data_IF_371540385739
#
_entry.id   IF_371540385739
#
_cell.length_a   1.000
_cell.length_b   1.000
_cell.length_c   1.000
_cell.angle_alpha   90.00
_cell.angle_beta   90.00
_cell.angle_gamma   90.00
#
_symmetry.space_group_name_H-M   'P 1'
#
loop_
_entity.id
_entity.type
_entity.pdbx_description
1 polymer ?
#
# COMPACT_ATOMS: atom_id res chain seq x y z
N UNK A 1 -3.04 -7.22 -8.16
CA UNK A 1 -2.39 -7.34 -9.39
C UNK A 1 -2.27 -8.62 -8.93
N UNK A 2 -2.37 -9.72 -10.03
CA UNK A 2 -2.19 -11.44 -9.71
C UNK A 2 -0.59 -11.36 -9.55
N UNK A 3 0.28 -10.78 -9.53
CA UNK A 3 1.70 -11.20 -9.50
C UNK A 3 2.30 -11.11 -7.82
N UNK A 4 1.65 -10.13 -6.96
CA UNK A 4 1.71 -9.51 -5.46
C UNK A 4 0.82 -10.50 -4.70
N UNK A 5 0.13 -11.19 -4.84
CA UNK A 5 -0.98 -11.66 -4.51
C UNK A 5 -1.67 -10.64 -3.84
N UNK A 6 -2.25 -10.91 -2.36
CA UNK A 6 -3.66 -10.44 -1.88
C UNK A 6 -2.88 -9.26 -1.28
N UNK A 7 -3.64 -7.93 -1.20
CA UNK A 7 -3.62 -7.02 0.00
C UNK A 7 -4.43 -6.76 1.08
N UNK A 8 -4.27 -6.40 2.06
CA UNK A 8 -4.91 -5.85 3.36
C UNK A 8 -4.83 -4.96 4.07
N UNK A 9 -5.59 -3.86 3.84
CA UNK A 9 -6.12 -2.53 5.02
C UNK A 9 -6.78 -3.11 5.71
N UNK A 10 -6.46 -2.96 7.26
CA UNK A 10 -6.67 -2.75 8.30
C UNK A 10 -7.02 -2.04 9.49
N UNK A 11 -7.73 -1.04 10.05
CA UNK A 11 -7.83 -0.16 11.01
C UNK A 11 -8.26 -0.52 12.48
N UNK A 12 -7.22 -0.45 13.03
CA UNK A 12 -7.20 -0.70 14.84
C UNK A 12 -6.56 0.74 15.68
N UNK A 13 -7.60 0.95 16.70
CA UNK A 13 -7.22 2.37 17.01
C UNK A 13 -7.09 3.53 16.64
N UNK A 14 -8.03 3.93 15.10
CA UNK A 14 -7.54 4.61 14.36
C UNK A 14 -6.54 4.95 13.52
N UNK A 15 -5.63 3.75 13.55
CA UNK A 15 -4.53 3.68 12.80
C UNK A 15 -4.68 2.58 11.18
N UNK A 16 -3.85 2.90 10.44
CA UNK A 16 -4.04 1.94 9.16
C UNK A 16 -2.74 1.43 9.29
N UNK A 17 -3.19 -0.14 8.91
CA UNK A 17 -1.78 -0.78 8.74
C UNK A 17 -2.25 -1.28 7.20
N UNK A 18 -1.31 -1.48 6.34
CA UNK A 18 -1.19 -2.18 4.91
C UNK A 18 -0.67 -3.57 5.32
N UNK A 19 -0.77 -4.35 4.50
CA UNK A 19 -0.12 -5.82 4.62
C UNK A 19 -0.08 -6.29 3.52
N UNK A 20 1.08 -6.42 2.47
CA UNK A 20 0.78 -7.72 1.44
C UNK A 20 1.26 -9.20 1.94
N UNK A 21 -0.16 -9.64 1.86
CA UNK A 21 -0.33 -10.61 2.23
C UNK A 21 1.03 -11.91 2.12
N UNK A 22 1.66 -12.03 0.71
CA UNK A 22 2.83 -13.40 0.55
C UNK A 22 3.57 -12.89 1.53
N UNK A 23 4.28 -11.17 1.31
CA UNK A 23 5.47 -10.87 2.05
C UNK A 23 5.04 -10.22 3.25
N UNK A 24 4.59 -10.47 4.56
CA UNK A 24 4.18 -9.67 5.32
C UNK A 24 5.25 -9.43 6.66
N UNK A 25 6.07 -10.45 6.22
CA UNK A 25 7.20 -9.83 7.26
C UNK A 25 8.23 -8.85 6.80
N UNK A 26 7.53 -8.49 5.86
CA UNK A 26 8.71 -7.34 5.34
C UNK A 26 7.82 -6.15 4.43
N UNK A 27 6.76 -6.22 4.27
CA UNK A 27 5.10 -5.45 3.56
C UNK A 27 4.39 -5.94 4.75
N UNK A 28 4.77 -5.31 5.71
CA UNK A 28 3.77 -4.62 6.66
C UNK A 28 3.82 -3.89 7.53
N UNK A 29 3.07 -2.65 7.11
CA UNK A 29 3.29 -1.40 7.83
C UNK A 29 2.46 -0.18 8.31
N UNK A 30 2.42 0.57 9.10
CA UNK A 30 0.91 1.88 8.88
C UNK A 30 1.21 2.96 7.99
N UNK A 31 0.21 3.33 7.97
CA UNK A 31 -0.06 4.48 6.70
C UNK A 31 -0.19 5.62 7.18
N UNK A 32 0.47 6.81 7.11
CA UNK A 32 0.59 8.20 7.34
C UNK A 32 -0.20 8.64 6.82
N UNK A 33 -0.70 10.12 6.94
CA UNK A 33 -1.38 10.71 5.82
C UNK A 33 -0.13 11.69 5.50
N UNK A 34 -0.18 11.69 3.89
CA UNK A 34 0.79 12.19 3.59
C UNK A 34 0.18 13.74 2.33
N UNK A 35 -0.86 13.59 1.43
CA UNK A 35 -1.35 14.75 0.75
C UNK A 35 -2.49 13.83 -0.21
N UNK A 36 -3.13 14.59 -0.29
CA UNK A 36 -4.19 14.30 -0.80
C UNK A 36 -5.41 12.56 -0.48
N UNK A 37 -4.99 11.36 -1.65
CA UNK A 37 -5.35 10.70 -1.39
C UNK A 37 -3.89 9.04 -1.15
N UNK A 38 -2.63 10.14 -0.59
CA UNK A 38 -1.77 9.64 -0.71
C UNK A 38 -1.31 9.50 0.67
N UNK A 39 -0.93 8.44 0.97
CA UNK A 39 -0.26 7.87 2.21
C UNK A 39 1.12 7.30 2.15
N UNK A 40 1.85 7.78 3.01
CA UNK A 40 3.27 7.41 3.36
C UNK A 40 3.10 5.74 3.99
N UNK A 41 3.58 4.86 3.53
CA UNK A 41 3.86 3.75 4.09
C UNK A 41 4.94 3.17 4.95
N UNK A 42 5.03 3.49 6.30
CA UNK A 42 6.56 2.78 7.11
C UNK A 42 6.39 1.57 7.46
N UNK A 43 6.84 0.24 6.00
CA UNK A 43 6.65 -0.98 6.07
C UNK A 43 8.13 -1.54 6.59
N UNK A 44 7.98 -2.54 7.32
CA UNK A 44 9.11 -3.32 8.05
C UNK A 44 10.33 -3.54 7.12
N UNK A 45 10.60 -3.86 5.87
CA UNK A 45 12.10 -3.52 4.96
C UNK A 45 12.91 -2.92 5.73
N UNK A 46 13.81 -3.20 6.32
CA UNK A 46 15.04 -1.77 6.33
C UNK A 46 15.92 -1.80 5.49
N UNK A 47 15.79 -2.25 4.37
CA UNK A 47 16.54 -1.96 3.22
C UNK A 47 16.37 -0.82 2.06
N UNK A 48 14.14 -0.81 2.23
CA UNK A 48 13.66 -0.17 1.24
C UNK A 48 13.59 1.12 1.81
N UNK A 49 13.40 2.52 1.07
CA UNK A 49 12.30 3.96 1.63
C UNK A 49 11.33 3.34 1.60
N UNK A 50 10.40 4.51 2.69
CA UNK A 50 9.15 4.27 2.40
C UNK A 50 8.38 4.34 1.30
N UNK A 51 7.07 3.65 1.10
CA UNK A 51 6.43 3.45 -0.19
C UNK A 51 5.10 4.69 0.29
N UNK A 52 4.89 4.68 -1.02
CA UNK A 52 3.63 5.61 -1.41
C UNK A 52 2.12 4.75 -2.10
N UNK A 53 1.22 5.21 -1.15
CA UNK A 53 -0.07 4.28 -1.32
C UNK A 53 -1.06 5.33 -1.55
N UNK A 54 -1.39 5.34 -2.70
CA UNK A 54 -2.78 6.15 -3.39
C UNK A 54 -4.25 5.99 -3.67
N UNK A 55 -4.74 5.97 -3.14
CA UNK A 55 -6.54 5.66 -2.76
C UNK A 55 -6.84 5.82 -4.20
N UNK A 56 -7.64 5.00 -4.97
CA UNK A 56 -8.72 5.37 -6.04
C UNK A 56 -9.78 4.81 -5.82
N UNK A 57 -10.62 5.83 -6.36
CA UNK A 57 -12.63 6.43 -5.87
C UNK A 57 -12.99 6.15 -7.54
N UNK A 58 -14.51 5.61 -6.92
CA UNK A 58 -15.32 5.65 -8.04
C UNK A 58 -16.18 7.04 -7.78
N UNK A 59 -16.88 7.24 -8.76
CA UNK A 59 -17.94 8.26 -8.97
C UNK A 59 -19.08 9.17 -7.53
N UNK A 60 -18.84 7.93 -6.82
CA UNK A 60 -20.01 8.05 -5.52
C UNK A 60 -18.59 8.65 -4.60
N UNK A 61 -17.36 8.42 -4.46
CA UNK A 61 -16.42 8.45 -3.89
C UNK A 61 -15.95 7.42 -2.51
N UNK A 62 -16.34 6.07 -3.02
CA UNK A 62 -16.12 4.94 -2.66
C UNK A 62 -14.61 4.17 -3.36
N UNK A 63 -13.51 3.90 -2.35
CA UNK A 63 -12.31 3.20 -3.06
C UNK A 63 -13.00 1.58 -3.62
N UNK A 64 -12.19 2.00 -4.20
CA UNK A 64 -11.91 1.03 -5.35
C UNK A 64 -10.88 0.10 -5.35
N UNK A 65 -9.82 0.92 -4.83
CA UNK A 65 -8.50 0.67 -4.91
C UNK A 65 -7.42 1.00 -4.39
N UNK A 66 -6.03 1.32 -4.52
CA UNK A 66 -5.09 1.59 -4.66
C UNK A 66 -3.61 1.37 -5.30
N UNK A 67 -2.87 2.17 -5.38
CA UNK A 67 -1.36 2.26 -6.17
C UNK A 67 -0.74 2.25 -5.49
N UNK A 68 0.77 1.25 -5.83
CA UNK A 68 1.78 1.75 -4.49
C UNK A 68 2.85 2.22 -5.33
N UNK A 69 3.41 3.19 -5.05
CA UNK A 69 4.91 3.60 -5.73
C UNK A 69 5.92 3.20 -4.07
N UNK A 70 6.87 2.40 -4.66
CA UNK A 70 8.11 2.28 -3.47
C UNK A 70 9.28 2.46 -4.75
N UNK A 71 10.21 2.83 -4.97
CA UNK A 71 11.24 3.22 -4.89
C UNK A 71 12.01 1.96 -4.50
N UNK A 72 12.14 1.01 -5.28
CA UNK A 72 13.70 0.41 -5.48
C UNK A 72 14.58 -0.06 -6.96
N UNK A 73 15.96 -0.10 -6.34
CA UNK A 73 16.96 -0.40 -7.15
C UNK A 73 16.95 -1.54 -7.93
N UNK A 74 16.71 -2.58 -7.23
CA UNK A 74 16.64 -4.13 -7.62
C UNK A 74 15.14 -4.54 -7.62
N UNK A 75 14.32 -4.11 -7.07
CA UNK A 75 12.38 -4.41 -7.75
C UNK A 75 11.79 -3.62 -8.39
N UNK A 76 11.43 -3.97 -9.53
CA UNK A 76 10.31 -3.42 -10.48
C UNK A 76 9.18 -3.30 -9.92
N UNK A 77 9.46 -2.43 -8.26
CA UNK A 77 7.68 -2.10 -7.86
C UNK A 77 7.08 -0.83 -8.46
N UNK A 78 7.62 -0.54 -9.64
CA UNK A 78 7.32 0.58 -10.28
C UNK A 78 5.90 0.96 -10.41
N UNK A 79 4.60 0.10 -10.29
CA UNK A 79 3.48 0.48 -10.09
C UNK A 79 2.53 -0.61 -9.68
N UNK A 80 2.10 -1.14 -8.20
CA UNK A 80 1.37 -2.36 -7.88
C UNK A 80 -0.31 -1.70 -8.01
N UNK A 81 -1.43 -2.37 -8.93
CA UNK A 81 -2.40 -1.55 -8.99
C UNK A 81 -3.51 -2.71 -8.02
N UNK A 82 -4.33 -2.15 -6.86
CA UNK A 82 -4.89 -3.55 -5.97
C UNK A 82 -6.22 -3.20 -6.38
N UNK A 83 -6.97 -3.86 -6.60
CA UNK A 83 -8.26 -3.71 -6.73
C UNK A 83 -9.10 -4.50 -5.38
N UNK A 84 -10.06 -3.75 -5.53
CA UNK A 84 -11.32 -4.00 -4.16
C UNK A 84 -12.46 -5.05 -5.07
N UNK A 85 -12.26 -6.59 -4.88
CA UNK A 85 -13.33 -6.99 -5.27
C UNK A 85 -14.42 -7.13 -4.21
#
# INVERSE_FOLDING_TARGET
DKIYGDATITTTKGIATLTLVPARDLFAGTLEHWHYDTWKWDHADPFLEPGYITFQFDTDHKVTGFKVDLHSPDFHFYKLDFRKD
#
